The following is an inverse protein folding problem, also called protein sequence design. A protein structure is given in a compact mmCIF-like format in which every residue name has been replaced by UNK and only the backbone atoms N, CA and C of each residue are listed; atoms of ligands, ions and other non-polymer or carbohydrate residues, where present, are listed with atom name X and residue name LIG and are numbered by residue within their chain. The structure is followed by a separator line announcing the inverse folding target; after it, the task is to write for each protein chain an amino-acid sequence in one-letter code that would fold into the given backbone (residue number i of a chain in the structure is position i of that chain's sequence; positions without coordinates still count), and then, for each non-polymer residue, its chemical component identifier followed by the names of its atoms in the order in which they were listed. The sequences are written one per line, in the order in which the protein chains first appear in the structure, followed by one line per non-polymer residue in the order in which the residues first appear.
data_IF_176071301189
#
_entry.id   IF_176071301189
#
_cell.length_a   1.000
_cell.length_b   1.000
_cell.length_c   1.000
_cell.angle_alpha   90.00
_cell.angle_beta   90.00
_cell.angle_gamma   90.00
#
_symmetry.space_group_name_H-M   'P 1'
#
loop_
_entity.id
_entity.type
_entity.pdbx_description
1 polymer ?
#
# COMPACT_ATOMS: atom_id res chain seq x y z
N UNK A 1 4.42 11.96 4.64
CA UNK A 1 4.04 12.32 6.34
C UNK A 1 3.22 13.67 6.05
N UNK A 2 2.18 13.98 7.51
CA UNK A 2 1.82 15.34 7.45
C UNK A 2 3.05 16.00 7.70
N UNK A 3 3.34 17.19 7.34
CA UNK A 3 4.24 17.96 7.06
C UNK A 3 3.52 19.42 7.56
N UNK A 4 4.41 20.54 8.72
CA UNK A 4 3.54 21.76 9.00
C UNK A 4 3.59 22.78 7.84
N UNK A 5 2.34 23.22 7.93
CA UNK A 5 1.80 24.17 6.49
C UNK A 5 1.60 23.47 5.62
N UNK A 6 0.57 22.09 6.07
CA UNK A 6 -0.26 21.17 5.08
C UNK A 6 -1.24 22.02 5.15
N UNK A 7 -2.27 21.59 4.04
CA UNK A 7 -3.43 21.63 4.04
C UNK A 7 -4.11 20.50 3.39
N UNK A 8 -5.43 20.47 3.44
CA UNK A 8 -5.96 18.96 2.83
C UNK A 8 -5.70 18.97 1.54
N UNK A 9 -5.60 19.45 0.31
CA UNK A 9 -5.25 19.33 -1.00
C UNK A 9 -3.63 19.09 -1.22
N UNK A 10 -2.82 19.83 -0.05
CA UNK A 10 -1.49 19.13 -0.53
C UNK A 10 -0.87 18.27 0.52
N UNK A 11 -1.88 17.94 1.53
CA UNK A 11 -1.99 16.28 1.75
C UNK A 11 -2.37 15.62 0.68
N UNK A 12 -3.62 15.41 0.26
CA UNK A 12 -4.19 14.63 -0.55
C UNK A 12 -3.49 14.36 -1.64
N UNK A 13 -2.53 15.69 -2.03
CA UNK A 13 -1.66 15.08 -3.37
C UNK A 13 -0.78 13.99 -3.46
N UNK A 14 0.32 14.65 -2.22
CA UNK A 14 1.12 13.51 -1.76
C UNK A 14 0.45 12.21 -1.79
N UNK A 15 -0.51 11.70 -0.53
CA UNK A 15 -1.16 10.96 -0.42
C UNK A 15 -1.71 10.02 -2.16
N UNK A 16 -2.30 10.99 -2.77
CA UNK A 16 -2.20 10.20 -4.25
C UNK A 16 -0.82 9.99 -5.20
N UNK A 17 0.34 10.36 -4.87
CA UNK A 17 1.40 9.77 -5.73
C UNK A 17 1.89 8.40 -4.74
N UNK A 18 1.78 8.50 -3.42
CA UNK A 18 1.99 7.35 -3.00
C UNK A 18 0.87 5.97 -3.23
N UNK A 19 -0.75 6.37 -3.29
CA UNK A 19 -1.87 5.17 -3.96
C UNK A 19 -1.10 5.21 -5.45
N UNK A 20 -0.78 6.00 -6.45
CA UNK A 20 -0.71 5.68 -7.83
C UNK A 20 0.86 4.39 -7.36
N UNK A 21 1.30 4.23 -6.55
CA UNK A 21 2.25 3.32 -6.70
C UNK A 21 2.23 1.94 -5.30
N UNK A 22 1.41 2.31 -4.73
CA UNK A 22 0.79 0.60 -3.57
C UNK A 22 -0.33 0.27 -4.85
N UNK A 23 -1.24 0.79 -5.41
CA UNK A 23 -2.12 0.26 -6.04
C UNK A 23 -1.71 -0.67 -7.07
N UNK A 24 -0.88 -0.17 -8.12
CA UNK A 24 -0.52 -1.16 -9.07
C UNK A 24 0.07 -2.52 -8.54
N UNK A 25 1.18 -2.50 -7.30
CA UNK A 25 2.06 -3.41 -6.93
C UNK A 25 1.16 -4.31 -6.10
N UNK A 26 0.11 -3.81 -5.49
CA UNK A 26 -1.29 -5.01 -4.83
C UNK A 26 -1.57 -5.65 -6.33
N UNK A 27 -1.78 -4.91 -6.69
CA UNK A 27 -2.63 -5.75 -8.17
C UNK A 27 -1.68 -6.66 -8.85
N UNK A 28 -0.51 -6.23 -8.97
CA UNK A 28 0.58 -7.24 -9.54
C UNK A 28 0.39 -8.30 -8.65
N UNK A 29 0.78 -8.77 -7.52
CA UNK A 29 0.97 -9.39 -5.90
C UNK A 29 -0.55 -10.21 -6.57
N UNK A 30 -1.25 -9.59 -6.69
CA UNK A 30 -2.94 -10.22 -6.74
C UNK A 30 -2.58 -11.09 -7.86
N UNK A 31 -2.63 -10.46 -8.93
CA UNK A 31 -2.59 -11.54 -10.53
C UNK A 31 -1.37 -12.31 -10.75
N UNK A 32 -0.45 -12.41 -9.72
CA UNK A 32 0.87 -13.23 -9.30
C UNK A 32 0.05 -14.20 -8.55
N UNK A 33 -0.53 -14.15 -7.91
CA UNK A 33 -1.22 -15.31 -6.91
C UNK A 33 -0.49 -15.11 -5.73
N UNK A 34 0.32 -14.25 -5.60
CA UNK A 34 0.98 -14.00 -4.22
C UNK A 34 0.22 -13.17 -3.11
N UNK A 35 -0.71 -12.28 -3.30
CA UNK A 35 -1.76 -12.06 -2.50
C UNK A 35 -2.99 -12.36 -2.26
N UNK A 36 -3.48 -13.27 -1.01
CA UNK A 36 -4.76 -13.52 -0.90
C UNK A 36 -5.05 -13.23 0.41
N UNK A 37 -6.98 -14.55 0.49
CA UNK A 37 -7.50 -13.82 1.99
C UNK A 37 -7.64 -15.33 2.31
N UNK A 38 -7.03 -15.45 3.48
CA UNK A 38 -7.36 -17.04 4.50
C UNK A 38 -7.66 -16.53 6.10
N UNK A 39 -8.74 -17.11 6.48
CA UNK A 39 -8.69 -16.95 7.99
C UNK A 39 -9.06 -15.70 8.49
N UNK A 40 -9.51 -14.38 7.81
CA UNK A 40 -9.82 -13.02 8.07
C UNK A 40 -8.41 -12.62 7.83
N UNK A 41 -7.15 -12.82 7.26
CA UNK A 41 -6.06 -12.15 7.37
C UNK A 41 -5.78 -12.17 6.02
N UNK A 42 -5.33 -10.95 5.54
CA UNK A 42 -4.56 -10.49 4.51
C UNK A 42 -2.96 -11.88 4.51
N UNK A 43 -2.59 -12.52 3.10
CA UNK A 43 -2.04 -12.98 2.97
C UNK A 43 -0.96 -12.53 1.98
N UNK A 44 0.47 -12.46 2.04
CA UNK A 44 1.56 -12.45 1.00
C UNK A 44 2.87 -13.23 1.06
N UNK A 45 2.81 -13.70 -0.22
CA UNK A 45 3.46 -14.98 -0.15
C UNK A 45 3.12 -16.20 0.77
N UNK A 46 1.97 -16.11 0.99
CA UNK A 46 1.44 -17.69 1.79
C UNK A 46 2.02 -16.96 3.69
N UNK A 47 2.49 -15.90 3.88
CA UNK A 47 2.53 -14.84 5.21
C UNK A 47 1.52 -14.35 5.76
N UNK A 48 0.79 -14.43 6.72
CA UNK A 48 -0.10 -13.27 7.33
C UNK A 48 0.54 -11.33 6.94
N UNK A 49 0.01 -10.78 6.38
CA UNK A 49 0.53 -9.43 6.67
C UNK A 49 0.36 -8.85 8.09
N UNK A 50 1.39 -8.54 8.90
CA UNK A 50 1.46 -8.25 10.40
C UNK A 50 1.30 -7.23 10.50
N UNK A 51 1.67 -5.71 9.26
CA UNK A 51 2.60 -4.96 9.32
C UNK A 51 2.23 -4.38 7.99
N UNK A 52 2.06 -2.84 7.87
CA UNK A 52 1.93 -2.54 6.49
C UNK A 52 3.38 -3.03 5.47
N UNK A 53 3.15 -3.09 4.53
CA UNK A 53 4.23 -3.43 3.51
C UNK A 53 5.07 -1.72 3.09
N UNK A 54 6.38 -1.49 3.13
CA UNK A 54 6.89 -0.85 2.74
C UNK A 54 7.46 -1.44 1.40
N UNK A 55 7.33 -0.34 0.34
CA UNK A 55 7.36 -0.44 -1.54
C UNK A 55 8.72 0.50 -1.12
N UNK A 56 9.38 0.74 -0.16
CA UNK A 56 10.32 1.80 -0.37
C UNK A 56 10.06 3.35 -0.69
N UNK A 57 10.45 4.54 -0.64
CA UNK A 57 10.21 5.53 -0.74
C UNK A 57 11.62 5.81 -2.30
N UNK A 58 11.28 5.82 -3.09
CA UNK A 58 11.86 6.56 -4.22
C UNK A 58 12.67 8.14 -3.51
#
# INVERSE_FOLDING_TARGET
PVEPGDDEQTLAARVLEQEHRLYPEVLRWFAAGRLGWRDGQVLLDGEPLRRPVDLGRG
#
